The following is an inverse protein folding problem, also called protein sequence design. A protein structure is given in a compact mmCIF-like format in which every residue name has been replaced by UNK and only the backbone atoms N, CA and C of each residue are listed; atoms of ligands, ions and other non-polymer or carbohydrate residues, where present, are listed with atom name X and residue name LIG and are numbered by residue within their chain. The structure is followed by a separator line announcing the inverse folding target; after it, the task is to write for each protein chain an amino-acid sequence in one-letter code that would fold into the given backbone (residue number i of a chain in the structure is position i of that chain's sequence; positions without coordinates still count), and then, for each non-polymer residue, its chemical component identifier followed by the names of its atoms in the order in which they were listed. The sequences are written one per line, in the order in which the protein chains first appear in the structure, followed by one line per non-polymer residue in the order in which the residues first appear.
data_IF_441995766324
#
_entry.id   IF_441995766324
#
_cell.length_a   1.000
_cell.length_b   1.000
_cell.length_c   1.000
_cell.angle_alpha   90.00
_cell.angle_beta   90.00
_cell.angle_gamma   90.00
#
_symmetry.space_group_name_H-M   'P 1'
#
loop_
_entity.id
_entity.type
_entity.pdbx_description
1 polymer ?
#
# COMPACT_ATOMS: atom_id res chain seq x y z
N UNK A 1 -6.09 16.76 -29.17
CA UNK A 1 -7.29 15.67 -29.44
C UNK A 1 -6.72 14.84 -30.67
N UNK A 2 -6.79 13.64 -30.34
CA UNK A 2 -7.27 12.85 -31.60
C UNK A 2 -8.16 11.56 -31.02
N UNK A 3 -9.33 11.60 -30.57
CA UNK A 3 -10.25 10.50 -30.74
C UNK A 3 -9.76 9.27 -31.59
N UNK A 4 -9.36 8.65 -30.94
CA UNK A 4 -8.99 6.82 -31.51
C UNK A 4 -10.50 6.53 -31.26
N UNK A 5 -11.50 6.51 -32.35
CA UNK A 5 -12.39 5.34 -32.13
C UNK A 5 -12.18 4.33 -31.45
N UNK A 6 -12.37 3.38 -30.00
CA UNK A 6 -12.68 2.12 -30.14
C UNK A 6 -13.74 2.01 -30.89
N UNK A 7 -13.79 1.34 -32.46
CA UNK A 7 -14.74 0.46 -33.10
C UNK A 7 -14.82 -0.76 -32.37
N UNK A 8 -15.90 -0.69 -31.01
CA UNK A 8 -15.96 -2.04 -30.62
C UNK A 8 -17.00 -2.78 -31.72
N UNK A 9 -16.34 -3.43 -32.73
CA UNK A 9 -16.74 -4.57 -33.64
C UNK A 9 -18.16 -5.25 -32.72
N UNK A 10 -19.38 -4.71 -32.86
CA UNK A 10 -20.33 -5.56 -32.28
C UNK A 10 -20.23 -7.17 -33.39
N UNK A 11 -20.19 -8.19 -32.18
CA UNK A 11 -19.79 -9.45 -32.87
C UNK A 11 -21.42 -9.67 -33.27
N UNK A 12 -21.77 -9.52 -34.50
CA UNK A 12 -22.85 -10.06 -34.91
C UNK A 12 -23.30 -11.26 -35.02
N UNK A 13 -23.46 -11.90 -34.28
CA UNK A 13 -24.25 -13.40 -34.28
C UNK A 13 -25.18 -13.42 -35.10
N UNK A 14 -24.43 -14.89 -36.22
CA UNK A 14 -26.13 -15.26 -37.05
C UNK A 14 -26.88 -16.10 -36.25
N UNK A 15 -28.07 -15.40 -36.82
CA UNK A 15 -29.55 -16.68 -36.09
C UNK A 15 -28.75 -18.20 -35.98
N UNK A 16 -28.83 -19.04 -35.46
CA UNK A 16 -28.45 -20.29 -35.10
C UNK A 16 -26.81 -20.64 -34.80
N UNK A 17 -26.42 -19.50 -34.30
CA UNK A 17 -24.90 -19.77 -34.24
C UNK A 17 -25.00 -20.64 -32.88
N UNK A 18 -23.81 -21.71 -32.18
CA UNK A 18 -24.33 -22.45 -31.53
C UNK A 18 -23.55 -21.56 -29.80
N UNK A 19 -23.90 -22.18 -28.64
CA UNK A 19 -23.57 -20.90 -27.70
C UNK A 19 -22.25 -21.58 -27.33
N UNK A 20 -21.54 -22.68 -27.79
CA UNK A 20 -20.08 -23.32 -27.81
C UNK A 20 -19.06 -21.85 -29.29
N UNK A 21 -20.50 -21.79 -29.92
CA UNK A 21 -19.31 -21.25 -30.90
C UNK A 21 -18.93 -19.46 -30.10
N UNK A 22 -20.27 -18.78 -30.11
CA UNK A 22 -20.34 -17.49 -28.96
C UNK A 22 -19.02 -17.78 -27.81
N UNK A 23 -19.50 -18.37 -26.88
CA UNK A 23 -18.26 -18.88 -26.10
C UNK A 23 -16.76 -18.82 -26.24
N UNK A 24 -16.41 -19.51 -27.79
CA UNK A 24 -15.28 -19.43 -27.92
C UNK A 24 -14.78 -18.32 -28.82
N UNK A 25 -15.72 -17.40 -29.53
CA UNK A 25 -15.65 -15.93 -29.52
C UNK A 25 -14.81 -15.00 -28.55
N UNK A 26 -15.93 -15.11 -27.54
CA UNK A 26 -15.62 -14.13 -26.33
C UNK A 26 -14.72 -14.83 -25.64
N UNK A 27 -14.38 -15.72 -25.64
CA UNK A 27 -12.94 -16.30 -24.96
C UNK A 27 -11.66 -15.75 -25.45
N UNK A 28 -11.84 -15.84 -27.29
CA UNK A 28 -10.42 -15.56 -27.87
C UNK A 28 -10.34 -13.84 -27.72
N UNK A 29 -11.49 -12.78 -27.80
CA UNK A 29 -11.42 -11.46 -27.12
C UNK A 29 -10.70 -11.45 -26.20
N UNK A 30 -11.00 -12.23 -25.56
CA UNK A 30 -10.33 -11.76 -24.27
C UNK A 30 -8.97 -11.75 -23.58
N UNK A 31 -8.68 -13.18 -24.60
CA UNK A 31 -7.29 -13.22 -24.90
C UNK A 31 -6.62 -12.66 -25.57
N UNK A 32 -7.14 -12.32 -26.59
CA UNK A 32 -6.72 -11.03 -27.24
C UNK A 32 -6.26 -9.90 -26.91
N UNK A 33 -7.49 -9.62 -25.99
CA UNK A 33 -7.17 -8.25 -25.18
C UNK A 33 -6.06 -7.97 -24.11
N UNK A 34 -6.31 -9.21 -23.73
CA UNK A 34 -4.50 -9.54 -22.19
C UNK A 34 -3.65 -9.58 -23.00
N UNK A 35 -3.20 -10.41 -24.24
CA UNK A 35 -2.03 -10.42 -24.95
C UNK A 35 -2.16 -8.98 -25.89
N UNK A 36 -2.35 -8.31 -25.79
CA UNK A 36 -2.72 -6.59 -26.06
C UNK A 36 -2.26 -5.99 -24.83
N UNK A 37 -2.75 -5.80 -23.95
CA UNK A 37 -2.46 -5.16 -22.90
C UNK A 37 -0.97 -5.63 -22.57
N UNK A 38 -0.76 -7.00 -22.01
CA UNK A 38 0.46 -7.46 -21.99
C UNK A 38 1.52 -6.74 -22.73
N UNK A 39 1.01 -7.05 -24.03
CA UNK A 39 2.33 -6.11 -24.94
C UNK A 39 2.91 -4.60 -25.08
N UNK A 40 1.80 -4.53 -24.74
CA UNK A 40 1.84 -2.53 -24.76
C UNK A 40 2.31 -2.24 -23.06
N UNK A 41 2.01 -3.14 -22.19
CA UNK A 41 2.56 -3.10 -20.42
C UNK A 41 4.46 -3.01 -20.71
N UNK A 42 4.76 -4.23 -21.27
CA UNK A 42 6.27 -4.82 -21.77
C UNK A 42 6.96 -3.60 -22.86
N UNK A 43 5.84 -3.25 -23.55
CA UNK A 43 6.43 -2.25 -24.54
C UNK A 43 6.72 -0.85 -24.15
N UNK A 44 5.91 -0.37 -22.98
CA UNK A 44 6.10 0.95 -22.31
C UNK A 44 7.35 0.48 -21.44
N UNK A 45 7.58 -0.56 -20.62
CA UNK A 45 8.60 -0.73 -19.41
C UNK A 45 9.83 -0.55 -20.21
N UNK A 46 9.56 -1.30 -21.43
CA UNK A 46 11.11 -1.02 -22.09
C UNK A 46 11.58 0.15 -22.84
N UNK A 47 10.71 0.71 -23.27
CA UNK A 47 10.64 1.99 -23.95
C UNK A 47 11.56 3.41 -22.81
N UNK A 48 10.85 2.52 -21.82
CA UNK A 48 10.92 3.80 -20.68
C UNK A 48 12.51 3.42 -20.01
N UNK A 49 12.47 2.12 -19.67
CA UNK A 49 14.25 1.89 -19.12
C UNK A 49 14.98 2.06 -20.46
N UNK A 50 14.84 1.63 -21.76
CA UNK A 50 15.97 2.47 -22.73
C UNK A 50 16.18 3.35 -23.16
N UNK A 51 14.76 4.09 -22.94
CA UNK A 51 15.04 5.98 -23.32
C UNK A 51 15.68 6.57 -21.98
N UNK A 52 15.80 6.05 -20.66
CA UNK A 52 16.98 6.13 -19.19
C UNK A 52 18.07 6.34 -19.82
N UNK A 53 17.69 4.61 -19.70
CA UNK A 53 19.43 4.10 -20.15
C UNK A 53 20.29 4.99 -21.63
N UNK A 54 19.47 5.37 -22.32
CA UNK A 54 20.04 6.05 -23.43
C UNK A 54 20.50 7.53 -22.97
N UNK A 55 19.52 7.81 -22.52
CA UNK A 55 19.79 9.25 -21.19
C UNK A 55 20.60 9.09 -21.00
N UNK A 56 20.90 8.62 -19.73
CA UNK A 56 22.73 8.54 -19.63
C UNK A 56 23.31 7.72 -19.80
N UNK A 57 23.62 7.26 -20.56
CA UNK A 57 24.71 7.23 -21.73
C UNK A 57 24.84 8.03 -22.47
N UNK A 58 24.17 8.94 -22.89
CA UNK A 58 24.23 9.91 -23.66
C UNK A 58 24.56 11.22 -23.16
N UNK A 59 25.11 11.54 -21.58
CA UNK A 59 24.61 12.07 -20.97
C UNK A 59 24.11 13.48 -21.32
N UNK A 60 22.69 13.01 -21.73
CA UNK A 60 21.60 14.19 -21.38
C UNK A 60 21.12 14.25 -20.04
N UNK A 61 21.23 13.46 -19.39
CA UNK A 61 21.25 13.75 -17.62
C UNK A 61 22.58 13.49 -16.87
N UNK A 62 23.12 14.07 -15.86
CA UNK A 62 23.94 13.78 -15.33
C UNK A 62 24.46 12.74 -14.64
N UNK A 63 25.09 11.70 -14.94
CA UNK A 63 25.23 10.41 -14.42
C UNK A 63 25.74 10.20 -12.91
N UNK A 64 26.22 11.67 -12.63
CA UNK A 64 26.45 11.97 -10.87
C UNK A 64 25.11 11.99 -9.87
N UNK A 65 23.82 12.31 -10.46
CA UNK A 65 23.02 12.58 -10.01
C UNK A 65 21.78 11.40 -10.51
N UNK A 66 21.75 10.87 -11.19
CA UNK A 66 20.95 10.02 -11.90
C UNK A 66 21.44 8.29 -12.42
N UNK A 67 21.65 7.52 -11.67
CA UNK A 67 22.44 5.95 -11.91
C UNK A 67 21.41 5.86 -13.43
N UNK A 68 22.22 4.76 -14.06
CA UNK A 68 21.78 4.39 -15.15
C UNK A 68 21.17 2.97 -14.89
N UNK A 69 19.71 2.14 -15.14
CA UNK A 69 19.61 1.14 -15.10
C UNK A 69 20.27 -0.06 -15.08
N UNK A 70 21.37 -0.06 -16.12
CA UNK A 70 21.88 -1.38 -15.92
C UNK A 70 23.06 -0.84 -15.07
N UNK A 71 23.61 0.25 -14.24
CA UNK A 71 24.71 0.39 -12.93
C UNK A 71 23.55 0.02 -11.73
N UNK A 72 22.33 0.62 -11.60
CA UNK A 72 21.45 0.08 -10.48
C UNK A 72 21.32 -1.27 -10.64
N UNK A 73 20.89 -1.98 -11.72
CA UNK A 73 20.86 -3.43 -11.67
C UNK A 73 22.32 -3.74 -11.14
N UNK A 74 23.26 -3.72 -11.60
CA UNK A 74 24.86 -3.88 -11.57
C UNK A 74 24.75 -4.07 -9.66
N UNK A 75 25.00 -2.58 -8.89
CA UNK A 75 24.51 -2.88 -7.14
C UNK A 75 23.54 -3.50 -6.87
N UNK A 76 22.53 -4.12 -7.54
CA UNK A 76 21.39 -4.65 -6.32
C UNK A 76 22.13 -6.21 -6.55
N UNK A 77 23.11 -6.09 -8.17
CA UNK A 77 23.01 -7.69 -7.63
C UNK A 77 24.62 -7.95 -7.18
N UNK A 78 25.47 -7.18 -7.29
CA UNK A 78 26.29 -7.19 -5.92
C UNK A 78 25.97 -7.42 -4.42
N UNK A 79 25.22 -6.16 -3.87
CA UNK A 79 24.77 -6.46 -2.80
C UNK A 79 23.98 -7.36 -2.35
N UNK A 80 23.29 -7.99 -3.56
CA UNK A 80 22.72 -9.23 -2.92
C UNK A 80 23.73 -10.77 -2.69
N UNK A 81 24.83 -10.63 -3.33
CA UNK A 81 26.04 -11.81 -3.17
C UNK A 81 26.91 -11.52 -2.33
N UNK A 82 27.22 -10.04 -2.32
CA UNK A 82 28.47 -9.75 -1.36
C UNK A 82 28.10 -9.21 -0.46
N UNK A 83 26.75 -8.24 -0.06
CA UNK A 83 26.35 -7.52 0.87
C UNK A 83 26.93 -5.83 0.40
N UNK A 84 26.31 -5.11 1.62
CA UNK A 84 26.35 -4.08 1.68
C UNK A 84 27.08 -3.57 2.84
N UNK A 85 27.62 -2.32 3.14
CA UNK A 85 28.60 -1.80 4.02
C UNK A 85 27.70 -1.46 5.16
N UNK A 86 26.88 -1.84 5.49
CA UNK A 86 26.20 -2.00 6.57
C UNK A 86 25.58 -3.53 6.93
N UNK A 87 26.41 -4.58 6.16
CA UNK A 87 26.06 -5.82 6.16
C UNK A 87 25.69 -6.79 5.23
N UNK A 88 24.66 -7.77 5.46
CA UNK A 88 23.67 -8.61 4.55
C UNK A 88 22.52 -7.88 4.35
N UNK A 89 22.43 -7.46 2.71
CA UNK A 89 21.12 -7.01 2.45
C UNK A 89 20.18 -7.78 2.80
N UNK A 90 20.23 -8.77 3.04
CA UNK A 90 18.87 -10.14 3.53
C UNK A 90 18.32 -9.25 5.18
N UNK A 91 19.97 -8.76 5.87
CA UNK A 91 19.77 -8.22 6.90
C UNK A 91 18.99 -6.79 7.23
N UNK A 92 19.39 -6.34 6.17
CA UNK A 92 18.92 -4.75 6.49
C UNK A 92 17.38 -5.16 5.89
N UNK A 93 17.26 -5.43 5.20
CA UNK A 93 15.89 -5.98 4.36
C UNK A 93 14.62 -6.25 5.89
N UNK A 94 15.13 -7.69 6.24
CA UNK A 94 14.70 -7.98 7.46
C UNK A 94 14.43 -7.13 8.74
N UNK A 95 15.05 -6.33 9.42
CA UNK A 95 14.73 -4.94 10.12
C UNK A 95 13.96 -4.18 9.46
N UNK A 96 14.23 -3.24 8.71
CA UNK A 96 12.79 -2.68 7.90
C UNK A 96 11.50 -3.16 8.08
N UNK A 97 11.35 -4.44 8.05
CA UNK A 97 9.95 -5.47 7.41
C UNK A 97 9.48 -5.65 9.11
N UNK A 98 10.38 -5.94 9.87
CA UNK A 98 10.12 -6.32 11.34
C UNK A 98 10.06 -5.20 12.13
N UNK A 99 10.24 -3.56 11.78
CA UNK A 99 9.62 -2.44 12.18
C UNK A 99 8.28 -2.25 11.34
N UNK A 100 8.20 -2.50 10.32
CA UNK A 100 6.69 -2.27 9.36
C UNK A 100 6.26 -2.96 9.89
N UNK A 101 6.21 -4.46 9.99
CA UNK A 101 5.55 -5.47 10.29
C UNK A 101 5.09 -5.15 11.66
N UNK A 102 5.60 -5.19 12.98
CA UNK A 102 5.43 -4.59 14.08
C UNK A 102 4.24 -3.28 14.26
N UNK A 103 4.79 -2.53 13.50
CA UNK A 103 4.11 -0.98 13.59
C UNK A 103 3.01 -1.43 12.92
N UNK A 104 2.78 -1.89 12.11
CA UNK A 104 1.08 -2.26 11.04
C UNK A 104 0.43 -2.96 12.31
N UNK A 105 0.86 -4.41 12.66
CA UNK A 105 -0.19 -4.76 13.64
C UNK A 105 -0.67 -4.39 14.83
N UNK A 106 -0.05 -3.42 15.78
CA UNK A 106 0.32 -2.56 16.60
C UNK A 106 -0.58 -1.34 16.20
N UNK A 107 -0.53 -0.78 14.95
CA UNK A 107 -0.99 0.68 14.64
C UNK A 107 -2.47 0.16 14.26
N UNK A 108 -2.89 -0.92 13.11
CA UNK A 108 -3.73 -1.26 13.01
C UNK A 108 -5.07 -2.22 13.73
N UNK A 109 -4.39 -3.06 15.00
CA UNK A 109 -5.20 -3.12 16.09
C UNK A 109 -5.53 -1.73 16.69
N UNK A 110 -5.07 -0.99 17.55
CA UNK A 110 -5.38 0.13 18.20
C UNK A 110 -6.20 1.24 17.37
N UNK A 111 -5.80 1.34 15.79
CA UNK A 111 -6.54 2.31 15.42
C UNK A 111 -8.61 1.64 14.96
N UNK A 112 -8.21 0.26 15.10
CA UNK A 112 -9.78 -0.50 15.05
C UNK A 112 -10.55 -0.16 16.34
N UNK A 113 -9.69 -0.41 16.90
CA UNK A 113 -10.56 -0.36 18.63
C UNK A 113 -11.16 0.94 18.92
N UNK A 114 -9.70 1.84 19.08
CA UNK A 114 -10.20 3.22 18.78
C UNK A 114 -11.02 3.94 18.06
N UNK A 115 -10.76 3.92 16.95
CA UNK A 115 -12.25 4.03 15.95
C UNK A 115 -13.15 3.62 15.81
N UNK A 116 -13.68 2.55 15.87
CA UNK A 116 -14.83 1.69 16.58
C UNK A 116 -15.61 2.30 17.66
N UNK A 117 -15.14 2.42 18.71
CA UNK A 117 -15.25 2.64 19.98
C UNK A 117 -15.66 4.15 20.15
N UNK A 118 -14.70 4.82 19.42
CA UNK A 118 -15.28 6.33 19.21
C UNK A 118 -16.28 6.75 18.62
N UNK A 119 -16.16 5.81 17.44
CA UNK A 119 -17.21 6.01 16.00
C UNK A 119 -18.79 5.78 16.83
N UNK A 120 -18.87 4.57 17.44
CA UNK A 120 -20.25 4.59 18.18
C UNK A 120 -21.00 5.19 19.70
N UNK A 121 -20.06 5.93 19.82
CA UNK A 121 -20.21 7.02 21.11
C UNK A 121 -20.23 8.40 20.58
N UNK A 122 -21.84 9.05 20.31
CA UNK A 122 -21.63 10.15 19.72
C UNK A 122 -21.37 11.64 20.59
N UNK A 123 -21.46 11.38 21.16
CA UNK A 123 -20.72 12.29 22.96
C UNK A 123 -19.64 12.44 23.12
N UNK A 124 -18.51 11.03 22.94
CA UNK A 124 -16.99 11.41 23.17
C UNK A 124 -16.46 11.75 21.49
N UNK A 125 -17.37 11.46 20.40
CA UNK A 125 -16.57 11.70 19.41
C UNK A 125 -17.19 13.08 18.87
N UNK A 126 -18.24 13.80 19.81
CA UNK A 126 -18.36 15.23 19.62
C UNK A 126 -17.35 16.19 20.43
N UNK A 127 -16.79 15.39 21.76
CA UNK A 127 -16.00 16.11 22.84
C UNK A 127 -14.38 15.83 21.61
N UNK A 128 -14.25 14.85 21.56
CA UNK A 128 -13.05 14.27 20.64
C UNK A 128 -12.73 15.32 19.10
N UNK A 129 -13.77 15.41 18.91
CA UNK A 129 -13.75 16.03 17.35
C UNK A 129 -12.87 17.09 17.06
N UNK A 130 -12.83 18.35 17.98
CA UNK A 130 -11.26 19.00 17.64
C UNK A 130 -9.86 18.98 18.05
N UNK A 131 -9.72 18.02 19.02
CA UNK A 131 -8.68 17.42 18.97
C UNK A 131 -8.18 16.29 17.88
N UNK A 132 -9.07 15.58 17.26
CA UNK A 132 -8.93 14.81 16.37
C UNK A 132 -8.46 15.53 14.76
N UNK A 133 -9.14 16.62 14.79
CA UNK A 133 -8.77 17.19 13.82
C UNK A 133 -7.36 18.23 13.98
N UNK A 134 -6.84 18.37 14.97
CA UNK A 134 -5.75 19.35 15.12
C UNK A 134 -4.82 18.05 15.18
N UNK A 135 -5.05 16.67 16.12
CA UNK A 135 -3.53 15.84 15.73
C UNK A 135 -3.83 15.35 14.47
N UNK A 136 -4.91 15.34 13.33
CA UNK A 136 -5.07 15.07 12.13
C UNK A 136 -3.84 16.08 11.60
N UNK A 137 -3.91 17.28 12.01
CA UNK A 137 -3.34 18.54 10.94
C UNK A 137 -1.77 18.32 11.07
N UNK A 138 -1.25 17.14 11.98
CA UNK A 138 0.21 17.31 12.07
C UNK A 138 0.68 16.21 11.31
N UNK A 139 1.77 16.63 10.58
CA UNK A 139 2.62 15.67 9.28
C UNK A 139 3.26 14.77 10.43
N UNK A 140 2.77 13.91 10.38
CA UNK A 140 3.41 12.72 10.70
C UNK A 140 4.65 12.16 10.99
N UNK A 141 5.60 12.56 9.80
CA UNK A 141 7.04 12.12 9.50
C UNK A 141 7.86 13.06 10.25
N UNK A 142 7.20 14.33 10.77
CA UNK A 142 8.24 15.31 11.55
C UNK A 142 8.17 14.68 12.82
N UNK A 143 7.23 13.87 13.25
CA UNK A 143 7.73 13.39 14.65
C UNK A 143 8.71 11.91 14.80
N UNK A 144 9.48 12.18 13.66
CA UNK A 144 10.64 10.97 14.04
C UNK A 144 11.86 11.17 14.58
N UNK A 145 12.11 12.34 14.69
CA UNK A 145 13.26 12.78 15.62
C UNK A 145 13.09 12.95 16.93
N UNK A 146 11.52 13.22 17.38
CA UNK A 146 11.47 13.10 18.47
C UNK A 146 11.05 12.17 18.87
N UNK A 147 10.56 10.75 18.21
CA UNK A 147 11.20 9.11 18.90
C UNK A 147 12.06 8.87 18.90
N UNK A 148 13.54 9.34 18.28
CA UNK A 148 14.71 8.86 18.02
C UNK A 148 15.13 9.39 19.66
N UNK A 149 15.02 10.80 20.00
CA UNK A 149 15.21 11.52 20.87
C UNK A 149 15.15 10.82 22.56
N UNK A 150 13.41 10.35 22.38
CA UNK A 150 12.47 9.91 23.53
C UNK A 150 13.41 8.19 23.69
N UNK A 151 13.31 7.11 22.98
CA UNK A 151 13.73 6.03 22.66
C UNK A 151 15.12 5.22 22.22
N UNK A 152 15.68 6.60 21.33
CA UNK A 152 16.99 6.11 21.21
C UNK A 152 16.20 5.64 19.34
N UNK A 153 17.67 5.22 18.84
CA UNK A 153 17.83 4.45 17.54
C UNK A 153 17.79 3.47 17.25
N UNK A 154 17.13 2.46 18.09
CA UNK A 154 16.53 1.56 18.05
C UNK A 154 15.44 0.73 17.75
N UNK A 155 15.20 -0.38 17.44
CA UNK A 155 13.71 -0.74 17.01
C UNK A 155 12.55 0.19 17.75
N UNK A 156 12.66 0.24 18.89
CA UNK A 156 11.31 1.09 19.19
C UNK A 156 10.80 2.23 18.89
N UNK A 157 11.96 3.32 18.05
CA UNK A 157 11.14 4.74 17.63
C UNK A 157 10.92 4.59 16.22
N UNK A 158 11.40 2.89 15.89
CA UNK A 158 10.99 2.52 14.09
C UNK A 158 9.47 2.39 13.99
N UNK A 159 9.42 1.81 15.23
CA UNK A 159 8.17 1.33 15.10
C UNK A 159 7.06 1.85 16.21
N UNK A 160 7.16 2.95 16.05
CA UNK A 160 6.48 4.02 16.98
C UNK A 160 6.05 4.98 16.13
N UNK A 161 6.98 4.98 14.78
CA UNK A 161 6.85 5.82 13.82
C UNK A 161 5.79 4.88 12.25
N UNK A 162 6.01 4.12 12.63
CA UNK A 162 5.04 3.14 11.64
C UNK A 162 3.97 2.74 12.45
N UNK A 163 4.02 2.73 14.00
CA UNK A 163 2.80 2.57 14.40
C UNK A 163 1.74 4.17 14.00
N UNK A 164 2.01 4.85 14.38
CA UNK A 164 1.41 6.32 14.57
C UNK A 164 0.97 6.44 13.12
N UNK A 165 2.00 6.04 12.17
CA UNK A 165 1.31 6.50 10.55
C UNK A 165 0.01 5.61 10.11
N UNK A 166 -0.01 4.22 10.70
CA UNK A 166 -0.84 3.29 9.98
C UNK A 166 -2.07 3.35 11.45
N UNK A 167 -1.88 3.56 12.34
CA UNK A 167 -2.82 3.49 13.58
C UNK A 167 -3.89 4.57 12.71
N UNK A 168 -3.39 5.98 12.49
CA UNK A 168 -4.51 7.24 12.13
C UNK A 168 -5.40 6.78 10.49
N UNK A 169 -4.53 5.86 9.99
CA UNK A 169 -5.09 5.24 8.63
C UNK A 169 -6.49 4.57 9.08
N UNK A 170 -6.28 3.72 9.79
CA UNK A 170 -7.21 2.96 10.42
C UNK A 170 -8.15 3.35 11.44
N UNK A 171 -7.36 4.39 12.25
CA UNK A 171 -8.79 4.66 12.81
C UNK A 171 -9.29 5.44 12.05
N UNK A 172 -8.77 6.40 11.16
CA UNK A 172 -10.12 7.20 10.38
C UNK A 172 -11.13 6.20 9.70
N UNK A 173 -10.68 5.21 8.59
CA UNK A 173 -11.66 4.13 8.27
C UNK A 173 -12.04 3.56 9.26
N UNK A 174 -12.04 3.40 10.52
CA UNK A 174 -12.27 2.73 11.06
C UNK A 174 -13.83 3.53 11.55
N UNK A 175 -13.16 4.53 12.34
CA UNK A 175 -14.17 6.27 12.50
C UNK A 175 -15.49 6.13 11.78
N UNK A 176 -15.03 6.05 10.69
CA UNK A 176 -15.90 6.74 9.16
C UNK A 176 -17.09 5.48 9.10
N UNK A 177 -16.19 4.66 8.71
CA UNK A 177 -16.86 3.41 8.63
C UNK A 177 -18.43 3.37 9.84
N UNK A 178 -17.72 3.08 10.97
CA UNK A 178 -19.31 3.35 12.20
C UNK A 178 -19.98 4.36 11.93
N UNK A 179 -19.50 5.47 11.43
CA UNK A 179 -20.73 6.59 11.50
C UNK A 179 -21.38 6.15 10.17
N UNK A 180 -20.92 5.79 8.88
CA UNK A 180 -21.46 6.04 7.54
C UNK A 180 -22.73 4.94 7.74
N UNK A 181 -22.02 3.15 8.93
CA UNK A 181 -22.62 2.27 8.82
C UNK A 181 -24.60 3.03 8.79
N UNK A 182 -25.02 2.10 8.01
CA UNK A 182 -26.44 3.00 7.36
C UNK A 182 -27.66 3.15 8.63
N UNK A 183 -28.26 4.08 8.63
CA UNK A 183 -28.49 4.60 9.65
C UNK A 183 -29.64 4.05 9.25
N UNK A 184 -30.39 3.85 8.33
CA UNK A 184 -31.15 3.09 8.00
C UNK A 184 -31.34 1.34 8.42
N UNK A 185 -30.26 0.86 8.29
CA UNK A 185 -29.91 -0.73 8.44
C UNK A 185 -30.23 -0.74 10.22
N UNK A 186 -29.32 0.32 10.88
CA UNK A 186 -29.52 0.14 12.13
C UNK A 186 -30.63 0.74 12.84
N UNK A 187 -31.43 1.45 12.24
CA UNK A 187 -33.05 2.02 12.48
C UNK A 187 -33.89 0.56 12.25
N UNK A 188 -33.63 0.05 11.19
CA UNK A 188 -35.05 -1.42 10.57
C UNK A 188 -34.29 -2.26 11.63
N UNK A 189 -33.03 -2.67 11.71
CA UNK A 189 -32.71 -3.47 13.06
C UNK A 189 -33.17 -3.16 14.55
N UNK A 190 -33.17 -1.75 14.51
CA UNK A 190 -34.14 -1.30 16.17
C UNK A 190 -35.40 -1.73 16.28
N UNK A 191 -36.30 -1.48 15.21
CA UNK A 191 -37.69 -1.57 14.97
C UNK A 191 -38.13 -3.32 14.73
N UNK A 192 -36.81 -4.09 14.48
CA UNK A 192 -37.12 -5.24 14.43
C UNK A 192 -36.76 -5.76 15.81
N UNK A 193 -36.47 -5.28 17.06
CA UNK A 193 -36.41 -5.37 18.35
C UNK A 193 -35.00 -5.65 18.73
N UNK A 194 -33.99 -5.59 17.65
CA UNK A 194 -32.56 -5.36 18.17
C UNK A 194 -32.09 -4.70 19.56
N UNK A 195 -31.31 -5.62 20.05
CA UNK A 195 -30.46 -4.89 21.03
C UNK A 195 -29.27 -4.11 20.89
N UNK A 196 -29.04 -3.31 21.57
CA UNK A 196 -27.83 -2.34 20.98
C UNK A 196 -26.57 -3.35 20.75
N UNK A 197 -26.55 -4.61 21.52
CA UNK A 197 -25.46 -5.08 21.22
C UNK A 197 -25.64 -6.23 19.97
N UNK A 198 -26.47 -6.96 19.45
CA UNK A 198 -26.93 -7.40 18.20
C UNK A 198 -26.88 -6.71 17.09
N UNK A 199 -27.21 -4.68 17.50
CA UNK A 199 -26.98 -4.22 16.42
C UNK A 199 -25.75 -3.98 15.88
N UNK A 200 -24.49 -3.99 17.48
CA UNK A 200 -23.22 -3.77 17.10
C UNK A 200 -22.65 -5.35 16.46
N UNK A 201 -22.79 -6.19 16.88
CA UNK A 201 -22.24 -7.29 16.36
C UNK A 201 -22.76 -7.25 14.80
N UNK A 202 -24.27 -7.18 14.51
CA UNK A 202 -24.62 -7.83 13.01
C UNK A 202 -24.87 -6.91 12.38
N UNK A 203 -24.53 -5.46 12.69
CA UNK A 203 -24.70 -4.69 11.65
C UNK A 203 -23.71 -2.94 11.47
N UNK A 204 -23.32 -2.90 12.40
CA UNK A 204 -22.13 -1.86 12.57
C UNK A 204 -20.66 -2.76 12.38
N UNK A 205 -20.45 -3.75 12.96
CA UNK A 205 -19.34 -4.82 13.31
C UNK A 205 -18.96 -4.52 11.78
N UNK A 206 -19.78 -5.62 11.47
CA UNK A 206 -19.48 -6.11 9.80
C UNK A 206 -19.46 -5.05 8.50
N UNK A 207 -20.39 -4.01 8.89
CA UNK A 207 -20.31 -2.75 8.05
C UNK A 207 -18.54 -2.07 8.17
N UNK A 208 -18.37 -2.09 9.09
CA UNK A 208 -17.22 -1.29 9.54
C UNK A 208 -15.80 -2.54 9.56
N UNK A 209 -16.20 -3.61 9.31
CA UNK A 209 -14.78 -4.52 8.84
C UNK A 209 -14.71 -4.70 7.13
N UNK A 210 -15.66 -4.05 6.33
CA UNK A 210 -15.56 -3.58 4.83
C UNK A 210 -14.87 -2.94 4.98
N UNK A 211 -14.64 -1.35 5.56
CA UNK A 211 -13.90 -0.46 5.56
C UNK A 211 -12.71 -0.31 6.24
N UNK A 212 -12.30 -1.42 7.45
CA UNK A 212 -11.07 -2.16 7.76
C UNK A 212 -10.34 -2.55 6.35
N UNK A 213 -11.41 -3.92 6.42
CA UNK A 213 -9.91 -4.82 5.45
C UNK A 213 -9.85 -3.73 4.48
N UNK A 214 -10.61 -2.85 3.73
CA UNK A 214 -9.93 -1.41 1.74
C UNK A 214 -9.06 -0.69 2.99
N UNK A 215 -9.10 -0.40 4.15
CA UNK A 215 -8.10 0.00 4.86
C UNK A 215 -6.43 -0.46 4.73
N UNK A 216 -6.33 -1.68 4.69
CA UNK A 216 -5.46 -2.59 5.20
C UNK A 216 -3.67 -2.29 4.05
N UNK A 217 -4.41 -2.66 2.72
CA UNK A 217 -3.26 -2.52 1.49
C UNK A 217 -2.63 -0.47 1.89
N UNK A 218 -3.59 0.09 2.16
CA UNK A 218 -2.71 1.66 2.22
C UNK A 218 -2.31 1.56 3.47
N UNK A 219 -2.54 1.05 4.17
CA UNK A 219 -1.98 1.24 5.70
C UNK A 219 -0.72 0.69 5.93
N UNK A 220 -0.95 -1.03 5.19
CA UNK A 220 0.35 -1.43 4.87
C UNK A 220 1.84 -0.81 4.20
N UNK A 221 1.85 0.41 3.06
CA UNK A 221 2.05 1.20 2.45
C UNK A 221 2.75 2.18 3.50
N UNK A 222 1.71 2.88 4.36
CA UNK A 222 2.52 3.44 5.39
C UNK A 222 2.77 3.03 6.87
N UNK A 223 3.11 1.84 7.00
CA UNK A 223 3.80 1.13 7.93
C UNK A 223 5.50 1.34 7.31
N UNK A 224 5.33 0.72 5.30
CA UNK A 224 6.71 0.58 5.27
C UNK A 224 7.53 2.15 5.26
N UNK A 225 6.93 3.29 5.07
CA UNK A 225 6.78 4.27 4.72
C UNK A 225 7.57 5.06 6.27
N UNK A 226 6.77 4.57 7.40
CA UNK A 226 7.15 4.50 8.36
C UNK A 226 8.67 4.08 9.14
N UNK A 227 8.67 3.25 8.93
CA UNK A 227 9.62 2.28 8.83
C UNK A 227 10.90 2.90 8.07
N UNK A 228 10.54 3.41 6.99
CA UNK A 228 12.31 3.93 6.22
C UNK A 228 12.28 5.57 6.68
N UNK A 229 11.29 6.23 6.86
CA UNK A 229 11.00 7.41 7.56
C UNK A 229 11.97 7.51 9.11
N UNK A 230 11.85 6.42 9.81
CA UNK A 230 12.62 6.46 10.99
C UNK A 230 13.67 5.64 10.46
N UNK A 231 14.42 5.27 10.02
CA UNK A 231 15.60 4.42 9.53
C UNK A 231 16.87 5.33 8.67
N UNK A 232 16.04 6.24 7.83
CA UNK A 232 16.38 7.23 6.89
C UNK A 232 16.80 8.82 8.10
N UNK A 233 16.20 8.75 9.08
CA UNK A 233 16.65 10.34 9.96
C UNK A 233 17.31 9.63 11.31
N UNK A 234 17.56 8.23 11.67
CA UNK A 234 18.86 7.67 11.95
C UNK A 234 18.39 6.36 12.39
N UNK A 235 19.08 5.41 11.88
CA UNK A 235 19.06 3.83 12.16
C UNK A 235 20.81 3.16 12.17
N UNK A 236 21.05 1.95 12.57
CA UNK A 236 22.20 1.29 12.52
C UNK A 236 22.11 0.39 11.05
N UNK A 237 20.88 -0.05 10.97
CA UNK A 237 20.77 -1.17 9.87
C UNK A 237 19.44 -0.85 9.65
N UNK A 238 19.03 -1.20 8.01
CA UNK A 238 17.80 -1.25 7.14
C UNK A 238 17.44 -0.36 6.17
N UNK A 239 17.01 -0.74 5.03
CA UNK A 239 16.92 -0.10 4.03
C UNK A 239 17.13 1.12 3.59
N UNK A 240 16.31 2.22 4.57
CA UNK A 240 15.96 3.36 4.57
C UNK A 240 17.55 4.27 5.23
N UNK A 241 18.41 3.47 5.86
CA UNK A 241 19.71 3.44 6.13
C UNK A 241 20.82 3.03 4.99
N UNK A 242 20.71 2.65 4.23
CA UNK A 242 21.39 2.35 3.13
C UNK A 242 21.21 3.39 2.34
N UNK A 243 19.77 4.25 1.80
CA UNK A 243 19.30 5.41 0.85
C UNK A 243 20.14 7.06 1.92
N UNK A 244 20.32 6.21 3.10
CA UNK A 244 20.58 7.21 4.30
C UNK A 244 22.14 7.97 3.45
N UNK A 245 22.84 6.32 3.77
CA UNK A 245 24.48 6.57 3.24
C UNK A 245 24.94 6.68 1.84
N UNK A 246 24.29 5.84 1.14
CA UNK A 246 24.28 6.30 -0.29
C UNK A 246 24.12 7.79 -1.34
N UNK A 247 22.82 8.42 0.01
CA UNK A 247 22.97 9.69 -0.27
C UNK A 247 24.23 10.88 0.16
N UNK A 248 24.47 9.70 1.41
CA UNK A 248 26.01 10.62 2.05
C UNK A 248 27.13 10.30 1.30
N UNK A 249 27.46 9.36 0.48
CA UNK A 249 28.50 9.57 -0.53
C UNK A 249 28.50 9.59 -1.93
N UNK A 250 27.04 10.19 -2.12
CA UNK A 250 26.81 10.69 -3.28
C UNK A 250 26.67 9.46 -4.38
N UNK A 251 26.43 8.38 -3.97
CA UNK A 251 26.31 7.39 -4.88
C UNK A 251 24.87 6.74 -5.34
N UNK A 252 24.55 7.76 -6.49
CA UNK A 252 23.69 7.70 -7.09
C UNK A 252 22.79 6.47 -7.23
N UNK A 253 23.99 5.18 -7.49
CA UNK A 253 23.65 4.11 -8.49
C UNK A 253 23.14 3.11 -6.98
N UNK A 254 23.40 3.38 -5.51
CA UNK A 254 22.93 2.61 -4.50
C UNK A 254 21.82 3.13 -3.53
N UNK A 255 21.50 4.47 -4.25
CA UNK A 255 20.51 5.46 -3.28
C UNK A 255 19.32 4.48 -4.69
N UNK A 256 19.50 4.46 -5.70
CA UNK A 256 18.26 4.53 -6.94
C UNK A 256 18.01 2.73 -6.47
N UNK A 257 18.75 1.95 -6.80
CA UNK A 257 19.09 0.15 -5.83
C UNK A 257 18.22 0.32 -4.86
N UNK A 258 18.62 1.31 -3.48
CA UNK A 258 17.43 0.86 -2.35
C UNK A 258 16.31 1.00 -2.39
N UNK A 259 15.88 2.29 -3.15
CA UNK A 259 14.39 2.51 -3.53
C UNK A 259 13.98 1.69 -4.63
N UNK A 260 14.37 0.66 -5.40
CA UNK A 260 13.74 -0.47 -6.52
C UNK A 260 13.55 -1.34 -5.00
N UNK A 261 14.40 -1.38 -4.57
CA UNK A 261 14.40 -2.80 -3.45
C UNK A 261 12.87 -2.98 -2.62
N UNK A 262 13.17 -1.44 -2.02
CA UNK A 262 11.34 -0.97 -1.07
C UNK A 262 10.38 -1.24 -1.82
N UNK A 263 10.42 -0.80 -3.47
CA UNK A 263 9.27 -1.05 -4.51
C UNK A 263 8.91 -2.49 -4.66
N UNK A 264 10.15 -3.06 -5.08
CA UNK A 264 9.65 -4.45 -5.25
C UNK A 264 9.37 -5.03 -3.71
N UNK A 265 10.11 -5.30 -2.69
CA UNK A 265 9.64 -5.79 -1.63
C UNK A 265 7.91 -5.62 -0.92
N UNK A 266 8.16 -3.97 -1.23
CA UNK A 266 6.80 -3.57 -1.43
C UNK A 266 5.16 -4.04 -1.96
N UNK A 267 5.51 -4.16 -3.56
CA UNK A 267 5.08 -4.92 -4.35
C UNK A 267 4.55 -6.64 -3.84
N UNK A 268 5.74 -7.32 -3.58
CA UNK A 268 5.47 -8.67 -3.18
C UNK A 268 4.55 -8.88 -1.71
N UNK A 269 4.96 -7.97 -0.61
CA UNK A 269 4.27 -7.66 0.33
C UNK A 269 2.59 -7.39 0.38
N UNK A 270 2.42 -6.46 -0.66
CA UNK A 270 1.42 -6.22 -0.81
C UNK A 270 0.37 -7.39 -1.47
N UNK A 271 1.00 -7.90 -2.52
CA UNK A 271 0.26 -9.40 -3.60
C UNK A 271 0.51 -10.28 -2.44
N UNK A 272 1.40 -10.74 -1.10
CA UNK A 272 0.64 -11.39 -0.03
C UNK A 272 -0.47 -10.85 0.83
N UNK A 273 -0.58 -9.53 1.10
CA UNK A 273 -1.52 -9.07 2.06
C UNK A 273 -2.76 -9.63 1.06
N UNK A 274 -3.15 -9.51 -0.39
CA UNK A 274 -3.77 -9.35 -1.02
C UNK A 274 -4.30 -10.92 -1.04
N UNK A 275 -3.60 -12.00 -1.01
CA UNK A 275 -3.60 -13.35 -0.88
C UNK A 275 -4.41 -13.91 0.39
N UNK A 276 -3.90 -13.15 1.46
CA UNK A 276 -4.47 -13.40 2.95
C UNK A 276 -5.70 -12.43 3.21
N UNK A 277 -6.09 -11.90 2.74
CA UNK A 277 -7.53 -10.90 2.18
C UNK A 277 -8.49 -11.46 1.68
N UNK A 278 -8.23 -11.85 0.42
CA UNK A 278 -8.80 -12.97 -0.48
C UNK A 278 -9.31 -14.20 0.43
N UNK A 279 -8.61 -14.84 1.07
CA UNK A 279 -8.98 -15.91 1.74
C UNK A 279 -10.01 -15.78 2.96
N UNK A 280 -9.63 -14.36 3.87
CA UNK A 280 -10.58 -14.07 5.04
C UNK A 280 -11.73 -13.46 4.26
N UNK A 281 -11.67 -12.39 3.33
CA UNK A 281 -12.73 -11.68 2.97
C UNK A 281 -13.69 -12.46 1.89
N UNK A 282 -14.17 -14.09 1.70
CA UNK A 282 -14.92 -15.09 1.11
C UNK A 282 -16.59 -14.58 1.29
N UNK A 283 -16.69 -13.97 2.45
CA UNK A 283 -18.16 -13.19 2.73
C UNK A 283 -18.96 -11.83 2.28
N UNK A 284 -17.38 -11.23 1.53
CA UNK A 284 -17.98 -9.99 0.78
C UNK A 284 -18.40 -10.31 -0.88
N UNK A 285 -19.84 -9.98 -0.98
CA UNK A 285 -19.90 -9.69 -2.34
C UNK A 285 -18.61 -9.45 -3.24
N UNK A 286 -17.75 -10.05 -4.07
CA UNK A 286 -17.20 -9.47 -5.21
C UNK A 286 -17.92 -8.03 -5.88
N UNK A 287 -17.87 -7.08 -5.76
CA UNK A 287 -17.99 -6.29 -6.27
C UNK A 287 -17.92 -6.54 -7.84
N UNK A 288 -18.86 -6.69 -8.70
CA UNK A 288 -18.56 -7.12 -9.73
C UNK A 288 -17.87 -5.96 -10.87
N UNK A 289 -16.48 -5.65 -10.65
CA UNK A 289 -16.06 -4.84 -12.06
C UNK A 289 -16.96 -4.52 -13.10
N UNK A 290 -17.72 -3.88 -13.49
CA UNK A 290 -18.71 -3.69 -14.51
C UNK A 290 -17.53 -2.84 -15.73
N UNK A 291 -17.01 -4.19 -15.95
CA UNK A 291 -15.85 -3.39 -17.35
C UNK A 291 -16.23 -2.51 -18.45
#
# INVERSE_FOLDING_TARGET
MANVPMETARVVFRPGTSDAEIEAVALKSIKRRKQTVLFWQIAILVATLGLWELSSAMVWIDPFFYASPSAIAARLYDWALNGTTEGSLWYNLWVTMQEALIGFFAGSIAGVFVGVGLGRNRFLSDIFSVYIKAINSIPRVVLAPIFIMIMGLGLPSKVALAFIMVFFVVFANAFQGVREADRNMIANARILGASNWQVTRSVIVPSAMSWIFASLHVSFGFAIIGAIVGEFVGARFGIGQLISIAKGTFDAAGMFAAIILVMIFTLVAEAIMTVIENRLAKWRPQQMDVQ
#
